data_IF_293210955354
#
_entry.id   IF_293210955354
#
_cell.length_a   1.000
_cell.length_b   1.000
_cell.length_c   1.000
_cell.angle_alpha   90.00
_cell.angle_beta   90.00
_cell.angle_gamma   90.00
#
_symmetry.space_group_name_H-M   'P 1'
#
loop_
_entity.id
_entity.type
_entity.pdbx_description
1 polymer ?
#
# COMPACT_ATOMS: atom_id res chain seq x y z
N UNK A 1 -10.88 -0.93 -9.03
CA UNK A 1 -11.30 -1.84 -9.94
C UNK A 1 -11.14 -3.04 -9.08
N UNK A 2 -10.55 -3.22 -7.52
CA UNK A 2 -10.82 -4.83 -7.11
C UNK A 2 -11.71 -5.88 -7.11
N UNK A 3 -11.70 -6.72 -7.07
CA UNK A 3 -12.47 -7.82 -7.26
C UNK A 3 -13.64 -8.31 -5.90
N UNK A 4 -14.47 -7.94 -5.55
CA UNK A 4 -15.80 -7.82 -4.36
C UNK A 4 -15.85 -9.16 -3.44
N UNK A 5 -14.82 -10.34 -4.02
CA UNK A 5 -14.85 -11.85 -4.24
C UNK A 5 -13.59 -12.10 -2.75
N UNK A 6 -12.76 -11.04 -2.75
CA UNK A 6 -11.64 -10.97 -2.00
C UNK A 6 -11.79 -10.16 -0.74
N UNK A 7 -13.06 -9.60 -0.73
CA UNK A 7 -13.16 -8.61 0.55
C UNK A 7 -13.57 -9.86 1.77
N UNK A 8 -14.07 -10.78 1.93
CA UNK A 8 -14.10 -12.21 2.36
C UNK A 8 -12.95 -12.86 3.44
N UNK A 9 -12.00 -12.85 2.33
CA UNK A 9 -10.76 -13.15 2.54
C UNK A 9 -9.68 -12.14 3.64
N UNK A 10 -10.08 -10.86 3.20
CA UNK A 10 -9.59 -9.60 4.02
C UNK A 10 -9.92 -9.83 5.40
N UNK A 11 -11.18 -9.84 5.95
CA UNK A 11 -12.20 -9.79 6.77
C UNK A 11 -11.58 -10.91 7.62
N UNK A 12 -11.51 -11.92 7.15
CA UNK A 12 -11.03 -13.40 7.48
C UNK A 12 -9.61 -13.12 8.32
N UNK A 13 -8.60 -12.78 7.37
CA UNK A 13 -7.56 -12.85 7.81
C UNK A 13 -7.51 -11.62 9.19
N UNK A 14 -7.85 -10.32 9.13
CA UNK A 14 -7.89 -9.49 10.25
C UNK A 14 -8.75 -10.48 11.51
N UNK A 15 -9.99 -10.95 11.18
CA UNK A 15 -10.32 -12.03 12.62
C UNK A 15 -9.28 -12.80 12.69
N UNK A 16 -8.30 -13.49 12.61
CA UNK A 16 -6.98 -14.30 12.74
C UNK A 16 -6.20 -13.31 13.24
N UNK A 17 -6.07 -12.30 13.53
CA UNK A 17 -5.11 -11.34 14.51
C UNK A 17 -4.37 -10.36 13.70
N UNK A 18 -4.22 -10.36 12.17
CA UNK A 18 -3.55 -9.38 11.55
C UNK A 18 -3.74 -8.08 12.25
N UNK A 19 -3.10 -6.79 11.95
CA UNK A 19 -3.39 -5.86 11.76
C UNK A 19 -3.75 -4.92 10.68
N UNK A 20 -3.32 -5.41 9.80
CA UNK A 20 -3.76 -4.86 8.24
C UNK A 20 -3.30 -6.20 7.43
N UNK A 21 -4.56 -6.09 6.18
CA UNK A 21 -4.03 -6.52 5.51
C UNK A 21 -4.99 -6.16 3.81
N UNK A 22 -4.08 -6.20 2.84
CA UNK A 22 -4.27 -5.47 1.60
C UNK A 22 -4.12 -6.46 0.36
N UNK A 23 -4.19 -5.97 -1.11
CA UNK A 23 -4.03 -6.91 -1.81
C UNK A 23 -3.17 -6.79 -2.57
N UNK A 24 -2.10 -7.95 -3.07
CA UNK A 24 -0.86 -7.44 -3.41
C UNK A 24 -1.22 -7.74 -5.15
N UNK A 25 -1.18 -6.74 -5.93
CA UNK A 25 -1.54 -6.73 -7.28
C UNK A 25 -0.33 -7.70 -8.12
N UNK A 26 0.94 -7.32 -7.74
CA UNK A 26 1.75 -8.05 -8.29
C UNK A 26 2.78 -9.62 -7.82
N UNK A 27 1.64 -9.90 -6.93
CA UNK A 27 1.51 -11.34 -6.45
C UNK A 27 1.90 -12.71 -6.94
N UNK A 28 2.07 -14.06 -7.18
CA UNK A 28 2.22 -14.67 -7.96
C UNK A 28 1.11 -15.02 -8.64
N UNK A 29 0.12 -15.15 -8.46
CA UNK A 29 -1.09 -15.33 -8.64
C UNK A 29 -2.00 -14.36 -9.50
N UNK A 30 -1.52 -13.02 -9.29
CA UNK A 30 -2.15 -11.83 -9.43
C UNK A 30 -1.99 -11.04 -10.61
N UNK A 31 -2.81 -10.38 -11.06
CA UNK A 31 -3.02 -9.91 -12.93
C UNK A 31 -3.72 -8.61 -12.88
N UNK A 32 -2.11 -7.55 -12.81
CA UNK A 32 -2.92 -6.52 -13.28
C UNK A 32 -2.85 -5.89 -14.38
N UNK A 33 -3.84 -5.29 -14.54
CA UNK A 33 -4.17 -4.42 -15.99
C UNK A 33 -4.35 -3.16 -15.91
N UNK A 34 -4.28 -2.49 -15.13
CA UNK A 34 -4.38 -0.78 -15.11
C UNK A 34 -3.40 0.03 -15.14
N UNK A 35 -2.19 -0.44 -14.31
CA UNK A 35 -1.28 0.15 -14.19
C UNK A 35 -0.28 0.15 -15.95
N UNK A 36 0.01 1.35 -16.47
CA UNK A 36 0.71 1.09 -17.69
C UNK A 36 1.99 0.82 -17.35
N UNK A 37 3.12 0.78 -18.05
CA UNK A 37 4.35 0.20 -18.02
C UNK A 37 5.01 1.37 -17.02
N UNK A 38 5.12 2.69 -16.96
CA UNK A 38 5.84 3.20 -16.20
C UNK A 38 4.70 3.11 -14.71
N UNK A 39 4.15 3.55 -14.66
CA UNK A 39 3.42 3.40 -12.84
C UNK A 39 3.19 1.74 -12.66
N UNK A 40 3.38 1.27 -13.24
CA UNK A 40 3.36 -0.81 -13.14
C UNK A 40 5.30 -0.28 -12.20
N UNK A 41 6.00 0.35 -12.99
CA UNK A 41 7.64 -0.17 -12.73
C UNK A 41 7.85 0.97 -11.35
N UNK A 42 6.96 2.09 -11.47
CA UNK A 42 7.37 3.15 -10.33
C UNK A 42 6.49 2.37 -8.53
N UNK A 43 5.33 1.70 -9.17
CA UNK A 43 4.90 0.93 -8.08
C UNK A 43 6.10 -0.26 -7.59
N UNK A 44 6.40 -0.75 -8.56
CA UNK A 44 7.59 -1.91 -7.86
C UNK A 44 8.50 -1.27 -6.95
N UNK A 45 9.20 -0.43 -7.51
CA UNK A 45 10.05 1.04 -7.51
C UNK A 45 9.96 1.04 -5.79
N UNK A 46 8.82 1.77 -5.63
CA UNK A 46 8.14 2.87 -4.35
C UNK A 46 8.29 1.86 -3.20
N UNK A 47 7.72 0.47 -3.48
CA UNK A 47 7.46 -0.75 -2.97
C UNK A 47 8.95 -1.28 -2.03
N UNK A 48 9.94 -1.36 -3.27
CA UNK A 48 11.17 -1.66 -2.61
C UNK A 48 12.47 -0.98 -1.89
N UNK A 49 12.02 0.25 -1.93
CA UNK A 49 12.33 1.58 -1.42
C UNK A 49 11.68 1.55 -0.10
N UNK A 50 10.54 1.20 0.56
CA UNK A 50 10.38 1.09 1.21
C UNK A 50 10.65 -0.35 2.23
N UNK A 51 10.70 -1.22 1.29
CA UNK A 51 11.10 -2.53 2.15
C UNK A 51 12.71 -2.30 2.92
N UNK A 52 13.29 -1.86 1.96
CA UNK A 52 15.03 -1.44 1.95
C UNK A 52 15.18 -0.62 3.28
N UNK A 53 14.28 0.66 3.39
CA UNK A 53 14.53 1.64 4.35
C UNK A 53 14.01 1.40 5.62
N UNK A 54 12.70 0.60 5.54
CA UNK A 54 11.98 0.55 7.17
C UNK A 54 11.37 -0.84 7.27
N UNK A 55 12.64 -1.46 6.34
CA UNK A 55 12.66 -3.13 6.84
C UNK A 55 11.55 -3.70 6.54
N UNK A 56 10.10 -3.36 6.05
CA UNK A 56 9.21 -3.94 5.49
C UNK A 56 9.53 -5.12 4.84
N UNK A 57 8.10 -5.76 4.52
CA UNK A 57 8.15 -7.00 3.40
C UNK A 57 6.86 -6.94 2.73
N UNK A 58 6.78 -5.86 1.89
CA UNK A 58 5.72 -6.00 0.99
C UNK A 58 5.88 -6.28 -0.69
N UNK A 59 4.83 -7.12 -1.07
CA UNK A 59 4.72 -6.93 -2.36
C UNK A 59 4.15 -5.62 -3.56
N UNK A 60 3.06 -5.21 -2.70
CA UNK A 60 2.54 -4.06 -3.19
C UNK A 60 1.83 -2.77 -1.99
N UNK A 61 3.36 -2.06 -1.56
CA UNK A 61 2.48 -0.98 -0.68
C UNK A 61 1.78 0.36 -0.94
N UNK A 62 1.56 0.41 -2.62
CA UNK A 62 0.77 1.52 -2.89
C UNK A 62 -0.88 1.13 -3.52
N UNK A 63 -1.13 -0.05 -3.17
CA UNK A 63 -2.43 -0.32 -3.13
C UNK A 63 -3.22 -0.04 -2.40
N UNK A 64 -4.55 0.52 -2.56
CA UNK A 64 -5.88 0.99 -1.63
C UNK A 64 -6.78 0.20 -1.54
N UNK A 65 -6.53 -0.97 -1.71
CA UNK A 65 -7.62 -1.97 -1.27
C UNK A 65 -7.53 -3.16 -0.27
N UNK A 66 -7.47 -2.23 0.98
CA UNK A 66 -6.97 -3.29 1.94
C UNK A 66 -8.04 -2.61 3.45
N UNK A 67 -7.74 -3.37 4.50
CA UNK A 67 -8.85 -3.69 5.89
C UNK A 67 -7.40 -3.24 6.77
N UNK A 68 -7.58 -2.58 7.72
CA UNK A 68 -6.70 -1.88 8.70
C UNK A 68 -7.71 -1.98 9.91
N UNK A 69 -7.15 -2.55 11.09
CA UNK A 69 -7.51 -2.26 12.46
C UNK A 69 -8.21 -0.90 13.01
N UNK A 70 -8.87 -0.79 13.52
CA UNK A 70 -9.44 0.34 14.25
C UNK A 70 -8.14 0.94 15.03
N UNK A 71 -7.74 0.53 16.22
CA UNK A 71 -7.17 1.02 17.20
C UNK A 71 -5.46 1.27 16.19
N UNK A 72 -4.91 0.08 15.42
CA UNK A 72 -3.70 -0.07 14.03
C UNK A 72 -4.21 1.65 13.56
N UNK A 73 -5.02 1.73 13.17
CA UNK A 73 -5.20 3.45 11.97
C UNK A 73 -5.06 4.23 12.97
N UNK A 74 -5.41 4.20 14.12
CA UNK A 74 -4.75 5.39 15.40
C UNK A 74 -3.70 5.52 15.72
N UNK A 75 -3.13 4.47 16.12
CA UNK A 75 -1.88 4.42 16.16
C UNK A 75 -0.59 4.56 15.48
N UNK A 76 -1.09 4.83 14.10
CA UNK A 76 -0.49 4.96 13.14
C UNK A 76 -0.36 6.60 12.98
N UNK A 77 -0.77 7.46 13.24
CA UNK A 77 -0.89 8.66 13.43
C UNK A 77 -0.78 9.66 12.36
N UNK A 78 -1.13 9.03 10.88
CA UNK A 78 -1.50 9.44 9.89
C UNK A 78 -1.79 10.97 9.36
N UNK A 79 -0.92 11.06 8.75
CA UNK A 79 -0.95 12.83 8.08
C UNK A 79 -0.66 12.75 6.68
N UNK A 80 -0.71 12.20 5.97
CA UNK A 80 -0.69 12.60 4.17
C UNK A 80 -2.22 12.94 3.88
N UNK A 81 -2.05 13.47 3.21
CA UNK A 81 -3.16 14.33 2.37
C UNK A 81 -4.00 13.73 0.95
N UNK A 82 -2.78 13.13 0.56
CA UNK A 82 -2.59 12.58 -1.03
C UNK A 82 -2.43 11.27 -1.41
N UNK A 83 -2.39 11.06 -2.60
CA UNK A 83 -1.66 9.51 -3.30
C UNK A 83 -0.56 9.05 -2.09
N UNK A 84 0.14 9.67 -1.22
CA UNK A 84 1.04 8.90 -0.32
C UNK A 84 0.71 8.31 0.96
N UNK A 85 -0.47 8.39 1.11
CA UNK A 85 -1.32 7.72 2.27
C UNK A 85 -0.88 6.63 2.56
N UNK A 86 -1.18 5.82 1.31
CA UNK A 86 -1.14 4.51 1.28
C UNK A 86 0.07 3.61 1.60
N UNK A 87 1.27 4.72 1.24
CA UNK A 87 2.65 4.55 1.53
C UNK A 87 3.16 4.68 2.56
N UNK A 88 2.81 5.93 3.48
CA UNK A 88 2.40 5.93 4.23
C UNK A 88 2.04 5.06 5.53
N UNK A 89 0.62 4.19 5.46
CA UNK A 89 0.54 3.58 6.17
C UNK A 89 1.48 2.32 6.18
N UNK A 90 1.97 1.40 5.10
CA UNK A 90 2.79 0.40 4.72
C UNK A 90 4.41 0.66 5.63
N UNK A 91 4.86 2.70 5.58
CA UNK A 91 6.03 2.61 6.68
C UNK A 91 5.95 2.29 7.73
N UNK A 92 4.58 3.03 8.10
CA UNK A 92 4.57 3.35 9.83
C UNK A 92 4.63 1.70 10.37
N UNK A 93 3.44 1.23 9.74
CA UNK A 93 3.15 -0.11 9.79
C UNK A 93 4.59 -1.05 10.55
N UNK A 94 5.37 -1.15 9.15
CA UNK A 94 6.67 -1.83 9.30
C UNK A 94 7.50 -0.69 10.36
N UNK A 95 7.39 0.06 10.72
CA UNK A 95 8.33 1.34 12.09
C UNK A 95 7.47 0.19 13.07
N UNK A 96 6.49 0.39 13.46
CA UNK A 96 5.58 -0.19 14.41
C UNK A 96 5.04 -1.71 14.62
N UNK A 97 6.13 -2.83 13.61
CA UNK A 97 6.47 -4.13 13.97
C UNK A 97 4.85 -4.90 13.90
N UNK A 98 3.94 -3.87 13.13
CA UNK A 98 2.25 -4.48 13.16
C UNK A 98 2.43 -5.67 12.03
N UNK A 99 1.51 -6.73 12.27
CA UNK A 99 1.26 -7.65 11.85
C UNK A 99 0.26 -7.35 10.53
N UNK A 100 1.30 -7.47 9.36
CA UNK A 100 0.56 -7.53 8.11
C UNK A 100 0.33 -8.88 7.20
N UNK A 101 -0.72 -8.78 6.49
CA UNK A 101 -1.16 -9.91 5.37
C UNK A 101 -1.03 -9.52 3.92
N UNK A 102 -0.22 -9.79 2.94
CA UNK A 102 -1.10 -9.53 1.46
C UNK A 102 -2.00 -10.58 1.09
N UNK A 103 -2.83 -10.40 0.46
CA UNK A 103 -3.35 -11.76 -0.50
C UNK A 103 -3.24 -11.14 -1.83
N UNK A 104 -2.84 -12.15 -2.48
CA UNK A 104 -2.92 -12.18 -4.19
C UNK A 104 -3.79 -11.67 -4.88
N UNK A 105 -4.57 -10.63 -5.22
CA UNK A 105 -6.01 -9.82 -6.08
C UNK A 105 -5.34 -9.76 -7.15
N UNK A 106 -6.25 -9.54 -8.18
CA UNK A 106 -6.40 -9.24 -9.53
C UNK A 106 -6.85 -7.67 -9.48
N UNK A 107 -6.44 -7.04 -10.29
CA UNK A 107 -6.82 -5.28 -10.44
C UNK A 107 -7.22 -5.63 -11.85
N UNK A 108 -8.68 -5.82 -12.75
CA UNK A 108 -8.72 -5.72 -13.90
C UNK A 108 -8.66 -4.17 -14.08
N UNK A 109 -8.56 -4.24 -15.12
CA UNK A 109 -8.88 -3.14 -16.49
C UNK A 109 -9.81 -2.09 -16.11
N UNK A 110 -9.71 -0.48 -15.97
CA UNK A 110 -10.65 0.63 -15.93
C UNK A 110 -12.34 0.10 -16.77
N UNK A 111 -13.47 -0.15 -15.88
CA UNK A 111 -14.57 0.23 -16.74
C UNK A 111 -14.79 1.82 -17.19
N UNK A 112 -14.49 2.32 -16.89
CA UNK A 112 -14.68 3.41 -17.13
C UNK A 112 -13.97 4.92 -16.57
N UNK A 113 -13.98 6.35 -16.84
CA UNK A 113 -13.19 7.16 -16.29
C UNK A 113 -12.04 7.19 -16.94
N UNK A 114 -11.25 8.38 -16.33
CA UNK A 114 -9.88 8.86 -16.86
C UNK A 114 -9.44 8.62 -15.56
N UNK A 115 -7.73 8.15 -15.43
CA UNK A 115 -6.64 8.12 -14.59
C UNK A 115 -6.82 10.03 -14.09
N UNK A 116 -6.73 10.00 -12.36
CA UNK A 116 -6.57 11.51 -12.24
C UNK A 116 -5.82 11.51 -11.53
N UNK A 117 -4.33 10.88 -11.26
CA UNK A 117 -3.36 10.65 -10.91
C UNK A 117 -2.34 11.21 -12.02
N UNK A 118 -1.34 11.94 -12.03
CA UNK A 118 0.08 12.86 -12.43
C UNK A 118 0.83 11.54 -12.50
N UNK A 119 1.66 10.48 -12.82
CA UNK A 119 2.42 9.38 -12.54
C UNK A 119 3.68 10.72 -11.72
N UNK A 120 4.47 11.76 -12.72
CA UNK A 120 5.64 12.32 -12.52
C UNK A 120 5.21 13.11 -10.75
N UNK A 121 4.11 13.64 -10.63
CA UNK A 121 3.81 14.48 -9.57
C UNK A 121 2.96 12.98 -8.08
N UNK A 122 3.01 12.40 -8.42
CA UNK A 122 2.87 11.16 -7.49
C UNK A 122 4.10 11.12 -7.28
N UNK A 123 4.96 10.21 -8.32
CA UNK A 123 6.34 10.29 -7.88
C UNK A 123 7.25 11.29 -6.81
N UNK A 124 7.05 12.23 -7.18
CA UNK A 124 7.61 13.47 -6.27
C UNK A 124 7.21 13.07 -4.50
N UNK A 125 5.79 12.78 -4.87
CA UNK A 125 4.82 13.06 -3.56
C UNK A 125 5.51 11.93 -2.55
N UNK A 126 5.83 10.55 -3.12
CA UNK A 126 5.78 9.37 -3.03
C UNK A 126 7.30 9.48 -2.47
N UNK A 127 8.43 9.82 -3.11
CA UNK A 127 9.92 10.34 -2.71
C UNK A 127 10.07 11.04 -1.95
N UNK A 128 9.67 12.39 -1.17
CA UNK A 128 9.17 13.79 -0.28
C UNK A 128 8.95 12.05 0.79
N UNK A 129 7.86 11.59 0.71
CA UNK A 129 7.17 11.02 1.91
C UNK A 129 8.37 9.84 2.47
N UNK A 130 8.97 9.20 1.69
CA UNK A 130 10.18 8.26 2.12
C UNK A 130 11.18 9.05 3.00
N UNK A 131 11.32 10.48 2.51
CA UNK A 131 12.53 11.28 2.77
C UNK A 131 12.04 11.86 4.65
N UNK A 132 10.84 11.86 4.07
CA UNK A 132 10.08 12.57 5.41
C UNK A 132 9.86 11.61 6.51
N UNK A 133 9.82 10.37 6.63
CA UNK A 133 9.52 9.19 7.24
C UNK A 133 10.59 9.30 7.38
N UNK A 134 11.94 9.00 7.05
CA UNK A 134 13.58 8.45 7.46
C UNK A 134 13.96 9.67 8.19
N UNK A 135 13.76 11.11 8.13
CA UNK A 135 14.40 11.60 8.78
C UNK A 135 13.35 12.45 10.06
N UNK A 136 12.33 12.49 9.68
CA UNK A 136 11.27 13.10 11.29
C UNK A 136 10.87 12.13 11.58
N UNK A 137 10.67 11.02 11.22
CA UNK A 137 9.44 10.11 12.13
C UNK A 137 10.02 8.99 12.85
N UNK A 138 10.33 9.95 14.38
CA UNK A 138 10.54 8.62 15.16
C UNK A 138 9.50 8.49 16.24
N UNK A 139 9.68 7.31 16.59
CA UNK A 139 8.51 6.71 17.44
C UNK A 139 8.57 6.74 18.98
N UNK A 140 8.14 7.79 19.52
CA UNK A 140 8.68 8.00 21.00
C UNK A 140 7.59 7.07 21.93
#
# INVERSE_FOLDING_TARGET
NHEIKDIPILINKIKNGYDIVHINRFGKTSKSEDPGLITGFGNRMFTFLVNVFFGGHFGDCLDGFKIVKRNTILELKLDAKRENYEQQICIRAAKLGKKIFEVDGNEPKRIGGERKMSPLYTGYQLSRQILREFIFWKFK
#
